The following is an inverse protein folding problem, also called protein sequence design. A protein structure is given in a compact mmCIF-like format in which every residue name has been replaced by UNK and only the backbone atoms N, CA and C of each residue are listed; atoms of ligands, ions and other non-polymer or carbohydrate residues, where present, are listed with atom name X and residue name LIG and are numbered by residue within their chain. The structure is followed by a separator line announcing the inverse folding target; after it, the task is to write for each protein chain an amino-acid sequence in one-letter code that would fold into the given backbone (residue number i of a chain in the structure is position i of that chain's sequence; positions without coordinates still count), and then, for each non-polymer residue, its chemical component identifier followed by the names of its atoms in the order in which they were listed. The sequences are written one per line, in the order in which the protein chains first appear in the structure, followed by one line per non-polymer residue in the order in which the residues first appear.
data_IF_232537932555
#
_entry.id   IF_232537932555
#
_cell.length_a   1.000
_cell.length_b   1.000
_cell.length_c   1.000
_cell.angle_alpha   90.00
_cell.angle_beta   90.00
_cell.angle_gamma   90.00
#
_symmetry.space_group_name_H-M   'P 1'
#
loop_
_entity.id
_entity.type
_entity.pdbx_description
1 polymer ?
#
# COMPACT_ATOMS: atom_id res chain seq x y z
N UNK A 1 -26.43 2.05 24.16
CA UNK A 1 -25.16 1.73 23.64
C UNK A 1 -24.29 2.26 23.79
N UNK A 2 -23.24 2.19 24.90
CA UNK A 2 -21.72 2.30 24.63
C UNK A 2 -20.72 2.46 23.99
N UNK A 3 -20.32 2.83 23.24
CA UNK A 3 -19.09 2.31 21.92
C UNK A 3 -18.40 2.96 23.06
N UNK A 4 -17.51 1.56 22.89
CA UNK A 4 -15.97 1.92 23.85
C UNK A 4 -15.46 2.09 22.52
N UNK A 5 -14.25 3.15 23.10
CA UNK A 5 -12.55 3.55 22.54
C UNK A 5 -11.92 2.42 22.67
N UNK A 6 -12.16 2.04 21.43
CA UNK A 6 -10.81 0.82 21.09
C UNK A 6 -9.43 1.45 20.11
N UNK A 7 -8.29 1.42 21.37
CA UNK A 7 -7.39 1.95 20.30
C UNK A 7 -6.32 0.66 19.37
N UNK A 8 -6.54 0.96 18.06
CA UNK A 8 -6.36 0.14 16.91
C UNK A 8 -4.58 -0.16 17.07
N UNK A 9 -3.79 0.58 17.34
CA UNK A 9 -2.40 0.70 17.33
C UNK A 9 -1.84 -0.36 18.39
N UNK A 10 -2.66 -0.56 20.26
CA UNK A 10 -2.53 -1.18 20.79
C UNK A 10 -2.63 -2.85 20.48
N UNK A 11 -4.15 -3.30 20.05
CA UNK A 11 -4.55 -4.27 19.18
C UNK A 11 -3.74 -4.93 18.33
N UNK A 12 -3.19 -3.99 17.39
CA UNK A 12 -2.64 -4.65 16.34
C UNK A 12 -1.07 -4.76 16.94
N UNK A 13 -0.82 -4.41 17.66
CA UNK A 13 0.56 -4.74 18.69
C UNK A 13 0.67 -5.89 19.69
N UNK A 14 -0.84 -6.83 20.11
CA UNK A 14 -1.12 -7.66 20.34
C UNK A 14 -1.20 -8.97 19.29
N UNK A 15 -2.05 -8.26 18.38
CA UNK A 15 -1.66 -9.57 17.38
C UNK A 15 -0.49 -9.96 16.57
N UNK A 16 0.43 -8.85 16.53
CA UNK A 16 1.85 -9.35 16.33
C UNK A 16 2.81 -10.36 17.44
N UNK A 17 2.34 -10.36 18.66
CA UNK A 17 2.84 -11.43 19.09
C UNK A 17 2.45 -12.75 18.01
N UNK A 18 1.61 -13.14 17.65
CA UNK A 18 1.44 -14.23 16.99
C UNK A 18 1.95 -14.11 15.40
N UNK A 19 3.37 -14.90 15.37
CA UNK A 19 4.10 -15.22 14.17
C UNK A 19 3.65 -15.45 13.32
N UNK A 20 2.75 -16.17 13.04
CA UNK A 20 2.28 -15.99 11.49
C UNK A 20 1.20 -14.68 10.97
N UNK A 21 0.70 -13.91 12.21
CA UNK A 21 0.15 -12.99 11.88
C UNK A 21 1.00 -11.89 11.44
N UNK A 22 2.69 -11.62 12.24
CA UNK A 22 3.73 -10.75 12.39
C UNK A 22 4.16 -11.28 10.70
N UNK A 23 4.27 -12.23 10.56
CA UNK A 23 4.98 -12.49 9.00
C UNK A 23 3.92 -11.80 7.82
N UNK A 24 2.95 -12.45 7.66
CA UNK A 24 1.73 -11.63 6.83
C UNK A 24 1.49 -10.41 6.93
N UNK A 25 1.51 -9.61 8.28
CA UNK A 25 1.90 -7.95 8.52
C UNK A 25 2.91 -7.63 8.10
N UNK A 26 3.95 -7.75 8.12
CA UNK A 26 5.53 -7.54 7.71
C UNK A 26 5.58 -7.02 6.27
N UNK A 27 4.91 -8.76 5.40
CA UNK A 27 4.66 -8.32 4.12
C UNK A 27 3.95 -7.50 3.31
N UNK A 28 2.75 -7.46 3.80
CA UNK A 28 1.82 -6.22 3.53
C UNK A 28 2.40 -4.59 3.97
N UNK A 29 3.09 -4.87 5.10
CA UNK A 29 3.80 -3.24 5.67
C UNK A 29 4.92 -3.10 4.24
N UNK A 30 5.85 -4.29 3.88
CA UNK A 30 6.35 -3.93 2.88
C UNK A 30 6.26 -3.40 1.45
N UNK A 31 4.74 -4.12 1.31
CA UNK A 31 4.02 -3.47 -0.18
C UNK A 31 3.70 -2.26 0.17
N UNK A 32 3.04 -2.12 0.83
CA UNK A 32 2.78 -0.63 0.97
C UNK A 32 4.25 0.57 0.92
N UNK A 33 5.42 0.01 2.00
CA UNK A 33 6.41 1.14 1.62
C UNK A 33 6.90 1.07 -0.06
N UNK A 34 6.76 0.18 -0.46
CA UNK A 34 7.32 -0.04 -2.08
C UNK A 34 6.20 0.86 -3.01
N UNK A 35 5.14 1.00 -2.82
CA UNK A 35 4.22 1.88 -3.15
C UNK A 35 4.24 2.95 -2.93
N UNK A 36 4.67 3.39 -1.31
CA UNK A 36 4.98 4.94 -1.11
C UNK A 36 6.01 5.53 -1.69
N UNK A 37 7.25 4.03 -2.06
CA UNK A 37 8.59 4.73 -2.64
C UNK A 37 8.35 5.18 -4.21
N UNK A 38 7.26 4.85 -5.02
CA UNK A 38 7.37 4.72 -6.03
C UNK A 38 6.21 6.08 -6.16
N UNK A 39 5.32 6.22 -5.32
CA UNK A 39 4.73 7.31 -5.77
C UNK A 39 5.38 9.18 -4.64
N UNK A 40 6.58 8.72 -3.64
CA UNK A 40 7.32 9.44 -3.58
C UNK A 40 8.33 9.94 -4.82
N UNK A 41 9.21 8.94 -5.81
CA UNK A 41 9.54 8.93 -6.44
C UNK A 41 8.82 10.23 -7.70
N UNK A 42 7.30 9.37 -8.25
CA UNK A 42 6.75 10.18 -9.13
C UNK A 42 6.41 11.57 -8.66
N UNK A 43 6.30 12.00 -7.75
CA UNK A 43 6.37 13.57 -7.34
C UNK A 43 7.73 13.92 -7.32
N UNK A 44 8.59 13.41 -6.74
CA UNK A 44 10.25 14.19 -7.05
C UNK A 44 10.36 14.30 -8.68
N UNK A 45 10.39 13.31 -9.14
CA UNK A 45 10.35 13.68 -10.76
C UNK A 45 9.38 14.54 -11.20
N UNK A 46 8.44 15.28 -10.49
CA UNK A 46 7.07 16.08 -10.94
C UNK A 46 6.37 15.44 -12.38
N UNK A 47 6.49 13.99 -12.41
CA UNK A 47 5.68 13.68 -13.36
C UNK A 47 4.17 13.08 -12.81
N UNK A 48 3.23 13.70 -14.02
CA UNK A 48 1.77 12.88 -13.84
C UNK A 48 1.33 11.56 -13.50
N UNK A 49 0.51 10.59 -12.71
CA UNK A 49 -0.02 9.39 -13.32
C UNK A 49 0.18 9.32 -14.78
N UNK A 50 -0.41 9.94 -15.61
CA UNK A 50 -0.80 9.68 -17.10
C UNK A 50 0.71 9.64 -17.97
N UNK A 51 1.67 10.12 -17.61
CA UNK A 51 3.48 10.07 -18.11
C UNK A 51 3.86 8.96 -17.50
N UNK A 52 3.68 8.25 -16.18
CA UNK A 52 3.77 7.71 -15.11
C UNK A 52 3.17 6.16 -16.24
N UNK A 53 1.87 6.04 -16.54
CA UNK A 53 1.16 4.99 -17.16
C UNK A 53 2.47 4.69 -18.56
N UNK A 54 2.17 6.17 -19.31
CA UNK A 54 3.07 5.89 -20.27
C UNK A 54 4.70 5.25 -20.42
N UNK A 55 5.07 5.71 -19.40
CA UNK A 55 6.61 4.74 -19.28
C UNK A 55 6.47 3.49 -18.81
N UNK A 56 5.66 3.55 -18.15
CA UNK A 56 6.07 1.75 -17.35
C UNK A 56 4.66 0.66 -18.31
N UNK A 57 4.01 1.01 -18.81
CA UNK A 57 2.65 0.72 -20.13
C UNK A 57 2.16 0.20 -18.96
N UNK A 58 1.72 0.80 -17.52
CA UNK A 58 0.47 0.42 -16.51
C UNK A 58 -0.35 1.26 -17.18
N UNK A 59 -1.52 1.17 -17.05
CA UNK A 59 -2.99 1.81 -17.07
C UNK A 59 -2.89 3.38 -16.05
N UNK A 60 -3.20 4.40 -16.37
CA UNK A 60 -3.50 5.79 -15.62
C UNK A 60 -4.48 4.76 -14.52
N UNK A 61 -5.22 4.40 -14.48
CA UNK A 61 -6.36 3.46 -13.52
C UNK A 61 -5.07 2.75 -12.76
N UNK A 62 -4.95 1.97 -13.10
CA UNK A 62 -4.10 1.22 -12.48
C UNK A 62 -3.42 1.72 -11.49
N UNK A 63 -2.25 2.57 -12.15
CA UNK A 63 -1.86 3.65 -10.89
C UNK A 63 -2.36 5.00 -10.18
N UNK A 64 -3.66 5.00 -10.34
CA UNK A 64 -4.22 5.56 -9.19
C UNK A 64 -5.20 4.54 -8.35
N UNK A 65 -5.60 3.88 -8.70
CA UNK A 65 -5.48 2.76 -7.59
C UNK A 65 -4.46 2.10 -6.97
N UNK A 66 -3.63 1.85 -7.66
CA UNK A 66 -2.36 1.63 -6.41
C UNK A 66 -1.69 3.08 -5.67
N UNK A 67 -2.12 4.01 -6.13
CA UNK A 67 -1.36 5.07 -5.47
C UNK A 67 -2.61 5.62 -4.00
N UNK A 68 -4.18 5.56 -4.43
CA UNK A 68 -5.12 5.63 -3.43
C UNK A 68 -5.52 4.57 -2.90
N UNK A 69 -5.77 3.17 -3.17
CA UNK A 69 -5.87 2.13 -2.90
C UNK A 69 -4.83 1.62 -1.88
N UNK A 70 -4.51 1.47 -0.72
CA UNK A 70 -3.55 0.71 -0.09
C UNK A 70 -4.00 -1.46 -0.28
N UNK A 71 -4.71 -1.34 -1.57
CA UNK A 71 -4.62 -2.77 -2.02
C UNK A 71 -3.97 -3.37 -2.61
N UNK A 72 -2.97 -4.24 -2.57
CA UNK A 72 -2.26 -4.54 -3.64
C UNK A 72 -3.41 -5.17 -4.61
N UNK A 73 -2.74 -4.51 -5.76
CA UNK A 73 -3.28 -4.90 -7.27
C UNK A 73 -2.23 -6.32 -7.33
N UNK A 74 -2.83 -7.24 -7.36
CA UNK A 74 -1.85 -8.26 -7.95
C UNK A 74 -1.25 -8.16 -9.24
N UNK A 75 -0.46 -7.63 -9.45
CA UNK A 75 0.32 -7.37 -10.87
C UNK A 75 0.43 -8.91 -11.58
N UNK A 76 -0.70 -9.31 -12.16
CA UNK A 76 -0.13 -10.04 -13.26
C UNK A 76 0.80 -9.35 -13.94
N UNK A 77 2.34 -9.52 -14.26
CA UNK A 77 2.92 -9.08 -15.29
C UNK A 77 3.01 -10.28 -15.60
N UNK A 78 2.34 -10.56 -16.89
CA UNK A 78 2.60 -11.51 -17.99
C UNK A 78 4.25 -11.36 -18.54
#
# INVERSE_FOLDING_TARGET
MSFEKINVKDLVAEKRKDPNFDKEYRKVEQEYKLIEQIVNERKSRNITQKELAAMTGISQQSISRLEREKHIVTANVK
#
